data_IF_854575068419
#
_entry.id   IF_854575068419
#
_cell.length_a   1.000
_cell.length_b   1.000
_cell.length_c   1.000
_cell.angle_alpha   90.00
_cell.angle_beta   90.00
_cell.angle_gamma   90.00
#
_symmetry.space_group_name_H-M   'P 1'
#
loop_
_entity.id
_entity.type
_entity.pdbx_description
1 polymer ?
#
# COMPACT_ATOMS: atom_id res chain seq x y z
N UNK A 1 -32.71 16.90 -2.49
CA UNK A 1 -31.94 16.17 -2.29
C UNK A 1 -30.60 16.02 -3.19
N UNK A 2 -29.42 16.40 -2.77
CA UNK A 2 -27.82 15.86 -3.79
C UNK A 2 -28.15 15.90 -5.10
N UNK A 3 -28.97 14.70 -5.41
CA UNK A 3 -29.10 13.91 -6.84
C UNK A 3 -30.17 14.93 -7.38
N UNK A 4 -31.07 15.59 -7.17
CA UNK A 4 -32.20 16.32 -7.32
C UNK A 4 -31.45 17.97 -7.20
N UNK A 5 -30.62 18.30 -6.68
CA UNK A 5 -30.29 19.86 -6.38
C UNK A 5 -28.84 19.87 -7.51
N UNK A 6 -27.92 19.01 -7.73
CA UNK A 6 -26.79 18.48 -8.48
C UNK A 6 -25.55 18.98 -7.70
N UNK A 7 -25.72 19.38 -6.72
CA UNK A 7 -25.07 20.57 -5.89
C UNK A 7 -24.55 19.14 -4.34
N UNK A 8 -23.20 19.47 -4.35
CA UNK A 8 -22.74 18.18 -2.85
C UNK A 8 -22.96 19.14 -1.71
N UNK A 9 -23.31 17.88 -0.36
CA UNK A 9 -23.37 18.93 0.44
C UNK A 9 -22.86 17.86 1.61
N UNK A 10 -22.30 18.46 3.01
CA UNK A 10 -21.72 17.73 3.93
C UNK A 10 -22.87 17.69 5.18
N UNK A 11 -22.68 16.59 5.32
CA UNK A 11 -23.39 15.66 6.39
C UNK A 11 -22.89 15.45 7.80
N UNK A 12 -22.80 16.76 9.12
CA UNK A 12 -22.89 15.51 10.52
C UNK A 12 -23.12 14.94 11.28
N UNK A 13 -22.97 13.97 11.32
CA UNK A 13 -23.49 12.70 12.20
C UNK A 13 -23.01 12.75 13.30
N UNK A 14 -23.95 12.86 14.47
CA UNK A 14 -23.45 12.33 16.44
C UNK A 14 -23.66 11.35 16.73
N UNK A 15 -22.77 10.25 16.91
CA UNK A 15 -23.09 9.04 17.06
C UNK A 15 -22.97 8.67 18.30
N UNK A 16 -23.08 9.81 19.16
CA UNK A 16 -23.52 9.30 20.70
C UNK A 16 -24.49 9.56 21.56
N UNK A 17 -24.91 9.05 22.43
CA UNK A 17 -26.16 8.37 23.05
C UNK A 17 -27.10 7.69 22.73
N UNK A 18 -28.56 7.86 22.87
CA UNK A 18 -30.04 7.10 22.66
C UNK A 18 -29.90 6.85 21.10
N UNK A 19 -28.93 7.33 19.77
CA UNK A 19 -29.34 7.00 18.90
C UNK A 19 -28.57 5.68 17.97
N UNK A 20 -27.72 5.29 19.56
CA UNK A 20 -26.83 4.15 19.12
C UNK A 20 -28.09 2.58 19.34
N UNK A 21 -29.26 2.65 20.46
CA UNK A 21 -29.76 2.51 20.88
C UNK A 21 -31.01 1.10 19.58
N UNK A 22 -31.43 2.49 18.68
CA UNK A 22 -32.28 2.19 17.46
C UNK A 22 -31.57 1.93 16.14
N UNK A 23 -29.99 2.03 16.09
CA UNK A 23 -29.06 1.56 15.03
C UNK A 23 -28.33 -0.06 15.31
N UNK A 24 -28.55 -0.90 14.64
CA UNK A 24 -27.68 -1.30 14.63
C UNK A 24 -26.36 -1.51 14.47
N UNK A 25 -25.40 -0.70 14.74
CA UNK A 25 -24.24 0.32 14.39
C UNK A 25 -23.10 0.33 15.79
N UNK A 26 -22.66 -0.12 16.36
CA UNK A 26 -21.94 -0.61 17.52
C UNK A 26 -20.58 0.56 17.92
N UNK A 27 -20.30 1.37 16.72
CA UNK A 27 -19.26 2.07 16.84
C UNK A 27 -19.40 3.64 16.84
N UNK A 28 -19.69 3.97 18.39
CA UNK A 28 -20.06 5.56 18.33
C UNK A 28 -18.86 6.59 17.64
N UNK A 29 -19.25 7.70 17.70
CA UNK A 29 -18.38 8.77 17.25
C UNK A 29 -18.47 10.14 16.82
N UNK A 30 -18.01 11.18 16.06
CA UNK A 30 -18.77 11.96 15.13
C UNK A 30 -18.07 11.87 13.86
N UNK A 31 -19.32 11.82 12.79
CA UNK A 31 -18.65 11.14 11.26
C UNK A 31 -19.05 12.44 10.74
N UNK A 32 -18.61 12.91 9.57
CA UNK A 32 -18.71 14.11 8.46
C UNK A 32 -18.77 13.28 7.32
N UNK A 33 -19.71 13.38 6.23
CA UNK A 33 -19.97 12.92 5.37
C UNK A 33 -20.11 13.82 4.57
N UNK A 34 -19.42 13.90 3.22
CA UNK A 34 -19.64 14.76 2.01
C UNK A 34 -20.25 14.13 1.04
N UNK A 35 -21.66 13.98 0.54
CA UNK A 35 -22.32 13.61 -0.57
C UNK A 35 -22.49 14.43 -1.58
N UNK A 36 -21.42 13.78 -2.50
CA UNK A 36 -21.66 14.74 -3.88
C UNK A 36 -22.33 13.85 -5.19
N UNK A 37 -22.67 14.15 -5.84
CA UNK A 37 -23.48 14.29 -7.42
C UNK A 37 -22.36 13.50 -7.88
N UNK A 38 -22.63 12.32 -8.93
CA UNK A 38 -21.53 11.79 -9.82
C UNK A 38 -21.95 12.57 -11.23
N UNK A 39 -21.28 13.77 -11.34
CA UNK A 39 -21.51 14.25 -12.67
C UNK A 39 -20.99 13.89 -14.08
N UNK A 40 -21.67 13.17 -15.16
CA UNK A 40 -20.83 12.66 -16.30
C UNK A 40 -19.95 13.60 -17.09
N UNK A 41 -19.82 15.12 -16.84
CA UNK A 41 -18.66 15.85 -16.70
C UNK A 41 -17.30 15.63 -15.67
N UNK A 42 -17.24 14.93 -15.05
CA UNK A 42 -16.04 14.23 -13.87
C UNK A 42 -15.58 13.06 -15.00
N UNK A 43 -16.34 12.33 -15.85
CA UNK A 43 -15.88 10.88 -16.36
C UNK A 43 -14.22 11.12 -17.17
N UNK A 44 -13.74 12.11 -17.10
CA UNK A 44 -12.07 12.34 -17.16
C UNK A 44 -11.56 11.65 -16.33
N UNK A 45 -11.86 12.57 -14.90
CA UNK A 45 -11.39 12.18 -13.32
C UNK A 45 -10.99 10.85 -13.42
N UNK A 46 -12.43 10.33 -12.97
CA UNK A 46 -12.51 8.86 -12.93
C UNK A 46 -11.86 7.81 -13.77
N UNK A 47 -12.06 8.15 -15.32
CA UNK A 47 -11.22 7.28 -16.35
C UNK A 47 -9.32 7.26 -15.45
N UNK A 48 -8.69 8.84 -15.51
CA UNK A 48 -7.48 8.64 -14.94
C UNK A 48 -7.45 8.35 -13.70
N UNK A 49 -8.62 7.77 -12.56
CA UNK A 49 -8.01 7.57 -11.46
C UNK A 49 -7.79 5.88 -11.56
N UNK A 50 -8.58 5.29 -12.41
CA UNK A 50 -8.31 3.85 -12.67
C UNK A 50 -6.92 3.49 -13.19
N UNK A 51 -6.90 4.72 -14.67
CA UNK A 51 -5.74 4.56 -14.94
C UNK A 51 -4.76 4.60 -14.10
N UNK A 52 -4.19 5.26 -13.45
CA UNK A 52 -2.98 5.71 -12.25
C UNK A 52 -3.20 4.04 -11.40
N UNK A 53 -4.21 3.57 -11.17
CA UNK A 53 -4.17 2.60 -10.26
C UNK A 53 -3.65 1.27 -11.24
N UNK A 54 -3.83 1.37 -12.35
CA UNK A 54 -3.42 0.13 -12.99
C UNK A 54 -1.83 0.37 -13.32
N UNK A 55 -1.36 1.78 -13.65
CA UNK A 55 -0.26 1.75 -13.91
C UNK A 55 0.62 1.95 -13.23
N UNK A 56 0.27 1.45 -12.02
CA UNK A 56 1.01 1.94 -10.36
C UNK A 56 2.14 3.47 -10.43
N UNK A 57 1.02 4.09 -10.52
CA UNK A 57 1.14 5.85 -10.68
C UNK A 57 0.87 6.44 -9.65
N UNK A 58 1.32 7.54 -8.76
CA UNK A 58 0.98 8.23 -7.78
C UNK A 58 0.19 9.37 -8.30
N UNK A 59 -0.81 9.91 -7.81
CA UNK A 59 -1.73 10.88 -7.62
C UNK A 59 -2.31 11.43 -6.25
N UNK A 60 -2.63 12.61 -6.27
CA UNK A 60 -3.38 13.25 -4.92
C UNK A 60 -4.84 13.62 -5.70
N UNK A 61 -6.26 13.31 -5.24
CA UNK A 61 -7.12 13.53 -5.36
C UNK A 61 -7.82 14.82 -4.29
N UNK A 62 -7.42 16.35 -4.59
CA UNK A 62 -8.46 17.18 -4.06
C UNK A 62 -9.76 17.11 -4.57
N UNK A 63 -10.79 17.17 -2.92
CA UNK A 63 -11.57 17.13 -3.59
C UNK A 63 -12.51 18.68 -2.29
N UNK A 64 -12.67 20.07 -3.03
CA UNK A 64 -12.67 20.76 -3.03
C UNK A 64 -14.10 20.65 -1.85
N UNK A 65 -14.13 21.22 -0.46
CA UNK A 65 -15.22 21.40 0.30
C UNK A 65 -16.45 22.27 0.28
N UNK A 66 -17.42 22.10 -0.06
CA UNK A 66 -18.64 22.92 -0.28
C UNK A 66 -18.57 24.16 0.46
N UNK A 67 -18.96 25.23 0.27
CA UNK A 67 -19.41 26.63 0.97
C UNK A 67 -20.49 27.25 0.14
N UNK A 68 -21.16 27.91 0.83
CA UNK A 68 -22.58 28.20 0.54
C UNK A 68 -22.22 28.91 -0.67
N UNK A 69 -22.75 28.76 -1.82
CA UNK A 69 -22.88 29.58 -3.03
C UNK A 69 -21.22 29.25 -3.82
N UNK A 70 -20.08 28.62 -3.49
CA UNK A 70 -19.07 28.26 -3.75
C UNK A 70 -19.13 27.50 -4.63
N UNK A 71 -18.16 27.47 -5.74
CA UNK A 71 -17.71 26.39 -6.53
C UNK A 71 -17.56 24.71 -5.89
N UNK A 72 -17.43 23.62 -6.65
CA UNK A 72 -17.61 22.22 -6.18
C UNK A 72 -16.71 22.07 -6.97
N UNK A 73 -16.40 20.62 -6.67
CA UNK A 73 -15.62 19.69 -7.33
C UNK A 73 -14.17 19.12 -7.11
N UNK A 74 -13.19 18.63 -8.03
CA UNK A 74 -12.43 17.67 -7.68
C UNK A 74 -11.07 17.70 -8.40
N UNK A 75 -9.84 18.05 -8.08
CA UNK A 75 -8.89 17.73 -8.94
C UNK A 75 -7.88 16.87 -8.64
N UNK A 76 -7.34 15.74 -9.49
CA UNK A 76 -6.67 15.08 -9.71
C UNK A 76 -5.08 15.16 -10.05
N UNK A 77 -3.88 15.33 -9.24
CA UNK A 77 -2.72 16.09 -9.60
C UNK A 77 -2.18 14.82 -9.62
N UNK A 78 -1.24 14.54 -10.70
CA UNK A 78 0.39 13.31 -10.58
C UNK A 78 0.97 13.73 -10.18
N UNK A 79 2.05 12.97 -9.80
CA UNK A 79 3.41 13.14 -9.19
C UNK A 79 4.22 13.92 -10.57
N UNK A 80 3.94 13.41 -11.54
CA UNK A 80 4.62 13.95 -13.11
C UNK A 80 4.10 14.67 -13.16
N UNK A 81 3.30 15.82 -12.26
CA UNK A 81 2.21 16.91 -12.51
C UNK A 81 1.10 16.94 -13.86
N UNK A 82 0.75 15.93 -14.40
CA UNK A 82 -0.61 15.98 -14.80
C UNK A 82 -1.72 16.25 -14.46
N UNK A 83 -2.76 16.85 -14.61
CA UNK A 83 -3.64 17.43 -13.86
C UNK A 83 -5.09 17.25 -14.80
N UNK A 84 -6.36 16.50 -14.09
CA UNK A 84 -7.46 15.99 -14.31
C UNK A 84 -8.58 17.02 -13.76
N UNK A 85 -9.29 17.58 -13.85
CA UNK A 85 -9.85 18.73 -12.59
C UNK A 85 -10.81 19.30 -13.91
N UNK A 86 -12.73 19.28 -13.24
CA UNK A 86 -13.84 19.81 -13.33
C UNK A 86 -13.61 21.58 -13.15
N UNK A 87 -12.27 21.22 -11.73
CA UNK A 87 -12.08 22.94 -11.27
C UNK A 87 -11.98 24.25 -12.26
N UNK A 88 -12.42 25.22 -12.04
CA UNK A 88 -11.55 26.32 -12.72
C UNK A 88 -10.10 26.73 -12.91
N UNK A 89 -9.21 26.42 -13.89
CA UNK A 89 -7.95 26.69 -14.27
C UNK A 89 -7.13 27.54 -12.55
N UNK A 90 -7.74 28.28 -12.20
CA UNK A 90 -7.17 29.31 -11.63
C UNK A 90 -7.01 28.79 -10.20
N UNK A 91 -7.78 28.28 -9.58
CA UNK A 91 -7.90 27.00 -8.63
C UNK A 91 -6.97 25.92 -9.07
N UNK A 92 -6.91 25.01 -9.86
CA UNK A 92 -5.70 24.56 -10.42
C UNK A 92 -4.34 24.77 -10.34
N UNK A 93 -4.12 26.01 -10.73
CA UNK A 93 -2.77 26.99 -11.12
C UNK A 93 -2.56 27.16 -9.48
N UNK A 94 -3.25 27.30 -8.16
CA UNK A 94 -3.22 27.46 -6.79
C UNK A 94 -2.44 26.22 -5.86
N UNK A 95 -3.08 25.28 -6.65
CA UNK A 95 -2.91 23.69 -6.08
C UNK A 95 -1.69 23.09 -6.55
N UNK A 96 -1.45 23.28 -7.39
CA UNK A 96 -0.08 23.71 -8.59
C UNK A 96 0.97 24.22 -6.83
N UNK A 97 1.26 25.47 -7.16
CA UNK A 97 1.73 26.21 -6.38
C UNK A 97 1.85 25.89 -4.65
N UNK A 98 0.85 25.11 -4.31
CA UNK A 98 1.16 24.99 -2.92
C UNK A 98 1.69 23.68 -2.73
N UNK A 99 1.81 22.42 -4.18
CA UNK A 99 2.15 21.04 -4.27
C UNK A 99 3.73 21.85 -3.96
N UNK A 100 4.22 23.02 -4.65
CA UNK A 100 5.67 22.93 -4.57
C UNK A 100 6.41 23.08 -3.22
N UNK A 101 5.60 24.54 -3.08
CA UNK A 101 5.98 24.66 -1.65
C UNK A 101 5.71 23.29 -0.23
N UNK A 102 4.96 22.03 -0.54
CA UNK A 102 4.74 21.36 0.33
C UNK A 102 5.20 20.02 -0.61
N UNK A 103 6.05 19.48 -0.86
CA UNK A 103 6.35 18.61 -1.74
C UNK A 103 5.98 17.23 -0.78
N UNK A 104 6.44 17.39 0.96
CA UNK A 104 6.02 15.96 1.94
C UNK A 104 4.63 15.21 1.68
N UNK A 105 3.71 16.18 1.04
CA UNK A 105 1.96 15.68 0.92
C UNK A 105 2.33 14.49 0.04
N UNK A 106 3.09 14.41 -0.78
CA UNK A 106 3.15 13.05 -2.02
C UNK A 106 3.87 12.03 -1.09
N UNK A 107 4.09 12.03 0.02
CA UNK A 107 4.34 10.99 1.18
C UNK A 107 3.65 10.78 2.32
N UNK A 108 1.86 10.99 1.87
CA UNK A 108 1.03 11.08 3.03
C UNK A 108 0.45 9.92 2.22
N UNK A 109 0.10 9.30 3.29
CA UNK A 109 -0.70 7.75 2.65
C UNK A 109 -2.35 7.55 3.24
N UNK A 110 -2.67 8.74 4.33
CA UNK A 110 -4.07 8.44 4.82
C UNK A 110 -4.83 10.02 4.30
N UNK A 111 -6.00 9.81 4.39
CA UNK A 111 -6.69 11.19 3.78
C UNK A 111 -6.34 12.35 4.99
N UNK A 112 -5.80 13.67 4.44
CA UNK A 112 -5.87 14.39 5.17
C UNK A 112 -6.61 15.91 4.34
N UNK A 113 -6.59 17.09 5.81
CA UNK A 113 -7.16 18.44 4.70
C UNK A 113 -6.46 19.47 4.63
N UNK A 114 -6.55 20.05 3.94
CA UNK A 114 -5.56 21.42 3.82
C UNK A 114 -6.28 22.60 3.77
N UNK A 115 -5.56 23.54 3.67
CA UNK A 115 -6.27 24.88 3.32
C UNK A 115 -5.52 26.04 2.60
N UNK A 116 -5.96 26.28 1.55
CA UNK A 116 -5.13 27.31 0.58
C UNK A 116 -5.60 28.40 0.98
N UNK A 117 -5.15 29.71 0.19
CA UNK A 117 -5.92 31.13 0.79
C UNK A 117 -7.32 31.34 0.02
N UNK A 118 -7.43 32.53 0.69
CA UNK A 118 -9.09 32.73 1.02
C UNK A 118 -10.01 31.98 1.55
N UNK A 119 -9.45 30.98 2.00
CA UNK A 119 -10.57 30.11 2.86
C UNK A 119 -10.81 28.72 2.40
N UNK A 120 -10.62 28.22 0.84
CA UNK A 120 -10.60 27.06 0.05
C UNK A 120 -10.36 26.18 0.69
N UNK A 121 -11.30 25.26 1.05
CA UNK A 121 -10.80 24.23 2.31
C UNK A 121 -10.65 22.85 1.40
N UNK A 122 -9.84 21.85 1.29
CA UNK A 122 -10.03 20.67 0.44
C UNK A 122 -10.11 19.46 1.25
N UNK A 123 -10.21 18.36 1.00
CA UNK A 123 -9.47 17.04 1.57
C UNK A 123 -9.49 16.52 0.08
N UNK A 124 -8.19 16.14 0.57
CA UNK A 124 -6.79 15.15 0.18
C UNK A 124 -7.13 13.85 0.17
N UNK A 125 -7.35 13.30 -0.95
CA UNK A 125 -7.17 11.76 -0.23
C UNK A 125 -5.80 11.45 -1.65
N UNK A 126 -4.70 10.62 -0.95
CA UNK A 126 -3.70 9.55 -1.77
C UNK A 126 -3.90 8.74 -2.39
N UNK A 127 -3.99 8.76 -3.61
CA UNK A 127 -4.17 7.94 -4.78
C UNK A 127 -2.33 7.24 -5.25
N UNK A 128 -2.11 5.99 -4.40
CA UNK A 128 -1.04 5.17 -4.30
C UNK A 128 -1.68 3.54 -4.79
N UNK A 129 -0.65 3.17 -4.91
CA UNK A 129 -0.96 1.37 -5.60
C UNK A 129 -0.77 0.45 -4.13
N UNK A 130 -1.54 -0.50 -4.28
CA UNK A 130 -1.69 -1.46 -3.46
C UNK A 130 -0.10 -1.61 -3.15
N UNK A 131 0.49 -2.07 -1.99
CA UNK A 131 1.69 -2.80 -1.63
C UNK A 131 2.11 -3.86 -2.37
N UNK A 132 2.69 -4.27 -2.66
CA UNK A 132 3.49 -5.59 -3.76
C UNK A 132 4.13 -6.34 -2.61
N UNK A 133 3.61 -7.42 -2.36
CA UNK A 133 4.10 -8.69 -1.37
C UNK A 133 4.70 -9.67 -2.70
N UNK A 134 6.09 -10.09 -3.23
CA UNK A 134 6.79 -10.27 -3.11
C UNK A 134 7.27 -11.87 -2.32
N UNK A 135 6.79 -13.05 -2.57
CA UNK A 135 6.92 -14.21 -1.79
C UNK A 135 8.09 -15.10 -2.91
N UNK A 136 9.72 -15.04 -1.97
CA UNK A 136 10.32 -15.69 -2.16
C UNK A 136 10.61 -17.16 -2.06
N UNK A 137 9.92 -17.97 -2.58
CA UNK A 137 9.76 -19.70 -2.46
C UNK A 137 8.37 -19.93 -2.56
N UNK A 138 8.00 -20.99 -3.12
CA UNK A 138 6.38 -21.54 -2.72
C UNK A 138 6.12 -22.70 -2.22
N UNK A 139 6.55 -22.69 -1.10
CA UNK A 139 6.38 -24.10 0.11
C UNK A 139 4.98 -23.76 0.67
N UNK A 140 5.34 -24.56 1.32
CA UNK A 140 3.21 -24.26 2.44
C UNK A 140 3.44 -23.04 3.05
N UNK A 141 4.74 -22.83 3.64
CA UNK A 141 4.32 -21.21 4.32
C UNK A 141 3.63 -20.25 3.53
N UNK A 142 4.32 -19.71 1.90
CA UNK A 142 3.77 -19.32 1.20
C UNK A 142 2.48 -19.28 1.32
N UNK A 143 1.76 -21.11 0.59
CA UNK A 143 0.57 -21.12 0.60
C UNK A 143 -0.37 -20.73 1.13
N UNK A 144 0.09 -20.26 2.65
CA UNK A 144 -0.74 -19.83 3.65
C UNK A 144 -1.10 -18.15 3.66
N UNK A 145 0.60 -17.67 3.60
CA UNK A 145 0.63 -15.70 3.05
C UNK A 145 -0.11 -15.73 2.39
N UNK A 146 0.07 -16.16 1.19
CA UNK A 146 -0.99 -16.06 -0.16
C UNK A 146 -2.47 -15.13 0.15
N UNK A 147 -3.16 -15.85 0.89
CA UNK A 147 -4.56 -15.81 0.57
C UNK A 147 -4.56 -14.66 1.76
N UNK A 148 -3.87 -14.63 3.30
CA UNK A 148 -4.11 -13.89 4.14
C UNK A 148 -3.75 -12.13 3.58
N UNK A 149 -2.27 -12.31 2.51
CA UNK A 149 -1.90 -11.02 2.30
C UNK A 149 -2.36 -10.09 1.60
N UNK A 150 -3.64 -11.45 0.33
CA UNK A 150 -4.64 -10.96 -0.47
C UNK A 150 -5.42 -10.28 0.42
N UNK A 151 -6.28 -10.91 1.24
CA UNK A 151 -7.01 -10.25 2.36
C UNK A 151 -6.87 -9.38 2.92
N UNK A 152 -5.65 -9.06 3.09
CA UNK A 152 -5.79 -7.49 3.59
C UNK A 152 -4.96 -6.49 2.24
N UNK A 153 -5.10 -6.62 1.11
CA UNK A 153 -5.00 -5.78 0.53
C UNK A 153 -3.91 -5.47 0.13
N UNK A 154 -2.60 -6.85 -0.15
CA UNK A 154 -1.83 -6.91 -1.13
C UNK A 154 -1.56 -7.56 -2.44
N UNK A 155 -0.83 -6.31 -3.30
CA UNK A 155 -0.93 -7.62 -4.44
C UNK A 155 0.20 -8.60 -4.18
N UNK A 156 0.19 -9.98 -4.88
CA UNK A 156 0.99 -11.28 -4.20
C UNK A 156 1.30 -11.54 -5.40
N UNK A 157 3.24 -11.27 -5.82
CA UNK A 157 3.42 -12.47 -6.37
C UNK A 157 4.48 -13.26 -5.96
N UNK A 158 4.57 -14.43 -6.21
CA UNK A 158 5.35 -15.67 -5.79
C UNK A 158 5.78 -16.28 -6.86
N UNK A 159 7.27 -16.06 -6.41
CA UNK A 159 8.71 -16.87 -7.18
C UNK A 159 9.09 -18.03 -6.40
N UNK A 160 9.35 -18.96 -7.33
CA UNK A 160 10.31 -20.59 -7.21
C UNK A 160 10.62 -20.74 -8.09
N UNK A 161 11.91 -21.64 -8.35
CA UNK A 161 12.84 -21.65 -9.32
C UNK A 161 11.85 -23.39 -9.55
N UNK A 162 11.01 -23.48 -9.02
CA UNK A 162 10.03 -24.88 -9.53
C UNK A 162 8.83 -25.00 -9.86
N UNK A 163 8.86 -25.62 -11.62
CA UNK A 163 7.38 -25.16 -12.01
C UNK A 163 6.26 -25.40 -11.27
N UNK A 164 6.10 -26.75 -11.11
CA UNK A 164 5.28 -27.28 -10.12
C UNK A 164 5.17 -27.06 -8.83
N UNK A 165 6.18 -25.91 -8.08
CA UNK A 165 5.71 -24.87 -7.31
C UNK A 165 5.26 -23.30 -7.23
N UNK A 166 5.96 -22.86 -8.15
CA UNK A 166 5.22 -21.47 -8.34
C UNK A 166 3.97 -21.25 -9.29
N UNK A 167 3.22 -22.17 -9.64
CA UNK A 167 2.22 -22.12 -10.64
C UNK A 167 0.63 -21.35 -10.07
N UNK A 168 -0.10 -21.12 -11.25
CA UNK A 168 -1.86 -20.44 -10.64
C UNK A 168 -2.88 -21.57 -9.38
N UNK A 169 -2.50 -23.41 -10.22
CA UNK A 169 -3.34 -24.51 -9.38
C UNK A 169 -2.87 -24.17 -7.68
N UNK A 170 -1.48 -23.98 -7.66
CA UNK A 170 -1.38 -23.67 -6.42
C UNK A 170 -1.08 -22.61 -5.31
N UNK A 171 -1.14 -21.30 -6.41
CA UNK A 171 -1.70 -20.22 -5.61
C UNK A 171 -2.77 -19.46 -6.68
N UNK A 172 -4.19 -19.92 -6.85
CA UNK A 172 -4.76 -19.23 -7.27
C UNK A 172 -5.30 -18.25 -6.78
N UNK A 173 -4.83 -17.06 -6.03
CA UNK A 173 -5.07 -15.84 -5.29
C UNK A 173 -3.85 -15.50 -5.57
N UNK A 174 -3.00 -15.52 -5.82
CA UNK A 174 -1.69 -15.18 -6.25
C UNK A 174 -1.88 -14.00 -7.96
N UNK A 175 -1.37 -12.68 -7.34
CA UNK A 175 -1.74 -11.87 -9.08
C UNK A 175 -1.27 -12.21 -9.90
N UNK A 176 0.01 -12.78 -9.66
CA UNK A 176 1.31 -13.54 -10.33
C UNK A 176 1.92 -14.69 -9.80
N UNK A 177 2.23 -15.84 -10.87
CA UNK A 177 3.48 -16.70 -10.35
C UNK A 177 4.45 -16.66 -10.95
N UNK A 178 5.74 -16.61 -10.71
CA UNK A 178 7.17 -16.75 -11.49
C UNK A 178 7.98 -17.62 -11.34
N UNK A 179 8.62 -18.35 -12.26
CA UNK A 179 9.04 -19.61 -12.44
C UNK A 179 10.96 -19.15 -12.79
N UNK A 180 11.64 -18.69 -12.16
CA UNK A 180 12.65 -18.74 -12.21
C UNK A 180 14.23 -19.16 -11.20
N UNK A 181 14.96 -19.01 -11.57
CA UNK A 181 16.57 -19.43 -10.93
C UNK A 181 16.34 -17.82 -9.68
N UNK A 182 16.56 -18.79 -8.44
CA UNK A 182 16.64 -17.22 -7.22
C UNK A 182 18.06 -16.61 -7.67
N UNK A 183 18.49 -16.83 -8.38
CA UNK A 183 19.95 -16.68 -8.67
C UNK A 183 19.67 -15.17 -9.55
N UNK A 184 18.61 -15.30 -10.13
CA UNK A 184 18.44 -13.86 -11.17
C UNK A 184 16.91 -13.34 -10.84
N UNK A 185 16.55 -13.87 -9.36
CA UNK A 185 15.37 -13.20 -8.86
C UNK A 185 15.19 -11.51 -9.08
N UNK A 186 16.28 -10.68 -9.23
CA UNK A 186 16.18 -9.20 -9.63
C UNK A 186 16.27 -9.15 -11.28
N UNK A 187 16.48 -9.90 -11.84
CA UNK A 187 15.96 -10.11 -13.36
C UNK A 187 14.66 -9.64 -13.40
N UNK A 188 13.81 -10.78 -12.50
CA UNK A 188 12.58 -10.83 -13.57
C UNK A 188 11.34 -9.68 -11.75
N UNK A 189 12.14 -9.03 -10.81
CA UNK A 189 11.34 -8.22 -9.85
C UNK A 189 11.48 -7.21 -9.65
N UNK A 190 11.03 -6.11 -10.05
CA UNK A 190 11.02 -4.62 -10.24
C UNK A 190 10.80 -4.39 -8.07
N UNK A 191 11.66 -3.78 -7.46
CA UNK A 191 11.69 -3.09 -6.38
C UNK A 191 11.48 -2.08 -5.58
N UNK A 192 10.32 -1.37 -5.18
CA UNK A 192 10.30 0.04 -4.96
C UNK A 192 10.03 -0.04 -3.21
N UNK A 193 9.49 1.02 -2.96
CA UNK A 193 9.21 1.85 -1.57
C UNK A 193 8.01 1.00 -1.17
N UNK A 194 7.20 0.37 -2.11
CA UNK A 194 5.46 0.01 -1.74
C UNK A 194 6.08 -1.51 -1.38
N UNK A 195 7.23 -1.94 -1.85
CA UNK A 195 7.58 -3.65 -2.34
C UNK A 195 7.64 -4.07 -0.72
N UNK A 196 7.05 -5.19 -0.16
CA UNK A 196 7.25 -6.07 0.41
C UNK A 196 8.39 -7.98 0.21
N UNK A 197 9.23 -7.69 0.81
CA UNK A 197 9.93 -9.04 0.52
C UNK A 197 9.93 -9.94 1.37
N UNK A 198 9.70 -11.08 1.37
CA UNK A 198 9.03 -12.45 2.15
C UNK A 198 9.91 -13.32 1.73
N UNK A 199 11.36 -13.89 2.30
CA UNK A 199 12.11 -15.25 1.76
C UNK A 199 11.63 -16.10 2.47
N UNK A 200 10.58 -17.20 1.84
CA UNK A 200 10.35 -18.35 2.69
C UNK A 200 11.29 -19.53 1.78
N UNK A 201 12.39 -19.68 1.31
CA UNK A 201 12.56 -20.48 0.70
C UNK A 201 13.01 -21.81 0.90
N UNK A 202 13.37 -22.91 0.54
CA UNK A 202 13.79 -24.07 0.99
C UNK A 202 15.61 -24.67 1.75
N UNK A 203 15.82 -23.32 2.21
CA UNK A 203 17.13 -23.44 3.43
C UNK A 203 17.93 -22.22 2.85
N UNK A 204 19.07 -22.26 3.46
CA UNK A 204 20.01 -21.22 3.79
C UNK A 204 20.85 -20.49 2.36
N UNK A 205 21.19 -21.72 1.77
CA UNK A 205 21.42 -21.00 0.42
C UNK A 205 20.60 -20.30 -0.64
N UNK A 206 19.27 -20.62 -0.42
CA UNK A 206 18.98 -19.63 -1.56
C UNK A 206 18.33 -18.48 -0.76
N UNK A 207 18.32 -18.84 0.37
CA UNK A 207 17.84 -17.51 1.77
C UNK A 207 18.54 -16.50 1.37
N UNK A 208 20.29 -17.06 1.56
CA UNK A 208 20.98 -16.17 1.24
C UNK A 208 21.13 -15.49 0.37
N UNK A 209 20.97 -16.02 -0.97
CA UNK A 209 21.00 -15.67 -2.15
C UNK A 209 20.03 -14.41 -2.87
N UNK A 210 18.67 -14.55 -2.26
CA UNK A 210 17.56 -13.53 -2.81
C UNK A 210 17.89 -12.53 -1.51
N UNK A 211 18.19 -12.94 -0.30
CA UNK A 211 18.50 -11.67 0.37
C UNK A 211 19.50 -10.42 0.11
N UNK A 212 20.97 -11.64 -0.34
CA UNK A 212 21.52 -10.65 -0.93
C UNK A 212 21.53 -9.29 -2.53
N UNK A 213 20.60 -9.95 -3.06
CA UNK A 213 20.42 -9.30 -4.67
C UNK A 213 19.05 -8.23 -3.77
N UNK A 214 19.01 -8.21 -3.08
CA UNK A 214 17.75 -7.24 -2.65
C UNK A 214 18.40 -6.66 -1.25
N UNK A 215 18.93 -6.90 -0.65
CA UNK A 215 19.07 -5.67 0.53
C UNK A 215 20.00 -4.73 0.56
N UNK A 216 20.00 -4.26 -0.96
CA UNK A 216 20.21 -3.11 -1.02
C UNK A 216 18.99 -2.08 -1.94
N UNK A 217 17.95 -3.06 -1.64
CA UNK A 217 17.04 -2.33 -2.61
C UNK A 217 16.05 -0.98 -1.96
N UNK A 218 15.14 -0.90 -2.56
CA UNK A 218 14.32 0.71 -1.33
C UNK A 218 13.09 -0.14 -1.15
N UNK A 219 13.09 -1.52 -0.87
CA UNK A 219 11.85 -2.36 -0.02
C UNK A 219 11.86 -2.03 1.06
N UNK A 220 9.99 -1.58 1.50
CA UNK A 220 9.73 -1.02 2.39
C UNK A 220 9.83 -1.73 3.71
N UNK A 221 10.11 -3.35 3.27
CA UNK A 221 10.25 -4.59 4.24
C UNK A 221 10.75 -5.79 3.52
N UNK A 222 11.72 -5.89 4.44
CA UNK A 222 12.69 -7.54 4.39
C UNK A 222 12.06 -8.57 5.20
N UNK A 223 11.58 -9.47 5.46
CA UNK A 223 11.63 -10.33 6.10
C UNK A 223 12.22 -11.93 5.53
N UNK A 224 12.99 -12.60 6.68
CA UNK A 224 13.46 -13.79 6.04
C UNK A 224 13.03 -14.82 7.39
N UNK A 225 12.54 -16.01 6.74
CA UNK A 225 12.22 -17.13 7.53
C UNK A 225 13.40 -17.84 7.97
N UNK A 226 13.57 -17.87 9.66
CA UNK A 226 14.97 -18.77 9.94
C UNK A 226 15.21 -18.44 11.06
N UNK A 227 15.48 -19.79 12.30
CA UNK A 227 16.08 -19.30 13.28
C UNK A 227 17.20 -18.06 13.39
N UNK A 228 17.47 -17.84 14.74
CA UNK A 228 18.47 -16.76 14.79
C UNK A 228 19.78 -17.63 14.45
N UNK A 229 20.20 -18.73 14.98
CA UNK A 229 20.92 -19.28 14.39
C UNK A 229 21.32 -19.77 12.75
N UNK A 230 20.63 -19.54 12.06
CA UNK A 230 20.55 -19.33 10.47
C UNK A 230 20.87 -17.92 10.09
N UNK A 231 20.11 -17.44 10.84
CA UNK A 231 20.19 -15.83 10.04
C UNK A 231 21.81 -15.42 10.84
N UNK A 232 22.06 -15.83 12.14
CA UNK A 232 23.46 -15.31 12.08
C UNK A 232 24.74 -15.71 10.89
N UNK A 233 24.49 -17.20 10.79
CA UNK A 233 25.65 -17.66 9.68
C UNK A 233 24.92 -16.83 7.87
N UNK A 234 24.38 -16.58 7.98
CA UNK A 234 24.30 -15.60 6.85
C UNK A 234 24.51 -14.45 6.53
N UNK A 235 24.28 -13.75 8.14
CA UNK A 235 24.87 -12.40 8.10
C UNK A 235 26.06 -12.12 8.57
N UNK A 236 26.95 -13.50 9.27
CA UNK A 236 28.07 -13.34 9.30
C UNK A 236 28.51 -13.66 7.66
N UNK A 237 28.49 -13.98 6.35
CA UNK A 237 28.74 -14.26 5.16
C UNK A 237 28.68 -12.75 4.42
N UNK A 238 27.68 -12.39 4.52
CA UNK A 238 27.29 -10.98 4.04
C UNK A 238 27.89 -9.78 4.37
N UNK A 239 28.38 -9.48 5.38
CA UNK A 239 29.88 -8.71 6.59
C UNK A 239 30.27 -9.44 5.68
N UNK A 240 31.25 -10.06 5.26
CA UNK A 240 32.56 -10.44 4.57
C UNK A 240 32.59 -10.06 3.32
N UNK A 241 30.84 -9.91 2.68
CA UNK A 241 30.91 -9.24 1.33
C UNK A 241 30.93 -7.62 1.35
N UNK A 242 30.80 -7.11 2.25
CA UNK A 242 30.50 -5.72 2.69
C UNK A 242 29.50 -5.12 2.79
N UNK A 243 28.64 -5.73 3.26
CA UNK A 243 26.96 -4.91 3.66
C UNK A 243 27.41 -4.80 4.76
N UNK A 244 26.69 -3.27 5.53
CA UNK A 244 26.84 -2.85 6.74
C UNK A 244 25.91 -3.39 7.95
N UNK A 245 26.33 -3.11 9.40
CA UNK A 245 25.01 -3.49 10.15
C UNK A 245 23.96 -2.43 9.71
N UNK A 246 23.43 -1.08 8.87
CA UNK A 246 22.79 -0.93 8.83
C UNK A 246 21.71 -1.57 7.71
N UNK A 247 22.43 -2.11 6.55
CA UNK A 247 21.84 -3.07 5.73
C UNK A 247 21.36 -4.51 6.25
N UNK A 248 22.11 -4.56 7.19
CA UNK A 248 21.66 -5.93 7.84
C UNK A 248 20.28 -5.66 8.90
N UNK A 249 20.28 -4.74 9.65
CA UNK A 249 19.33 -4.17 10.58
C UNK A 249 17.81 -4.19 9.71
N UNK A 250 17.70 -3.61 8.64
CA UNK A 250 16.42 -3.30 7.82
C UNK A 250 15.87 -4.89 7.88
N UNK A 251 15.96 -6.19 8.07
CA UNK A 251 16.10 -7.33 7.97
C UNK A 251 15.22 -7.74 9.18
N UNK A 252 14.15 -8.09 8.86
CA UNK A 252 13.12 -9.00 9.83
C UNK A 252 13.53 -10.32 9.88
N UNK A 253 14.51 -10.66 10.38
CA UNK A 253 14.80 -12.36 10.96
C UNK A 253 14.96 -12.35 12.26
N UNK A 254 14.43 -13.52 12.96
CA UNK A 254 13.31 -14.21 12.26
C UNK A 254 12.39 -13.32 12.37
N UNK A 255 11.66 -14.00 10.49
CA UNK A 255 10.56 -13.03 10.42
C UNK A 255 9.08 -13.21 11.34
N UNK A 256 8.35 -12.08 11.18
CA UNK A 256 6.93 -12.37 11.98
C UNK A 256 6.88 -11.86 13.70
N UNK A 257 5.29 -11.64 13.78
CA UNK A 257 5.49 -11.12 15.09
C UNK A 257 5.64 -12.63 16.20
N UNK A 258 6.18 -12.37 16.77
CA UNK A 258 6.55 -13.42 18.45
C UNK A 258 5.59 -13.35 19.00
N UNK A 259 4.46 -14.32 18.39
CA UNK A 259 3.10 -14.89 18.92
C UNK A 259 3.45 -16.13 19.41
N UNK A 260 4.24 -16.96 19.44
CA UNK A 260 4.84 -18.52 19.52
C UNK A 260 4.08 -19.56 18.63
N UNK A 261 4.24 -18.90 17.28
CA UNK A 261 3.46 -19.70 16.25
C UNK A 261 4.42 -20.95 15.81
N UNK A 262 3.71 -22.14 15.74
CA UNK A 262 4.30 -22.86 14.94
C UNK A 262 3.68 -23.94 13.87
N UNK A 263 2.96 -23.61 13.66
CA UNK A 263 1.77 -24.61 12.51
C UNK A 263 2.20 -23.72 11.29
N UNK A 264 2.54 -23.83 9.74
CA UNK A 264 2.48 -22.75 8.67
C UNK A 264 1.28 -21.75 8.53
N UNK A 265 -0.26 -22.09 9.45
CA UNK A 265 -0.89 -21.20 9.40
C UNK A 265 -0.39 -20.29 10.68
N UNK A 266 -0.11 -20.14 11.69
CA UNK A 266 -0.02 -18.95 12.78
C UNK A 266 1.46 -18.64 12.33
N UNK A 267 2.05 -18.92 11.48
CA UNK A 267 3.56 -18.38 11.02
C UNK A 267 2.85 -17.66 10.03
N UNK A 268 2.21 -17.96 9.16
CA UNK A 268 1.82 -16.98 7.64
C UNK A 268 0.95 -15.83 9.07
N UNK A 269 -0.10 -15.86 9.52
CA UNK A 269 -0.33 -14.89 10.70
C UNK A 269 0.56 -13.89 11.04
N UNK A 270 1.16 -14.43 11.97
CA UNK A 270 2.47 -13.14 12.66
C UNK A 270 3.07 -12.53 11.28
N UNK A 271 3.60 -13.16 10.57
CA UNK A 271 4.27 -12.55 9.08
C UNK A 271 3.46 -11.45 8.48
N UNK A 272 2.30 -11.46 8.13
CA UNK A 272 0.84 -10.86 7.34
C UNK A 272 0.49 -9.54 8.70
N UNK A 273 0.70 -10.03 10.33
CA UNK A 273 0.76 -9.01 10.97
C UNK A 273 1.65 -8.04 11.59
N UNK A 274 2.97 -8.90 11.15
CA UNK A 274 4.38 -7.81 11.06
C UNK A 274 4.15 -7.14 9.86
N UNK A 275 3.88 -7.39 8.61
CA UNK A 275 3.57 -6.69 7.24
C UNK A 275 2.60 -5.40 7.44
N UNK A 276 1.41 -5.80 8.38
CA UNK A 276 0.74 -4.48 8.60
C UNK A 276 1.32 -3.72 9.48
N UNK A 277 1.61 -4.17 10.59
CA UNK A 277 2.66 -2.81 11.49
C UNK A 277 3.37 -2.02 10.38
N UNK A 278 3.87 -2.69 10.10
CA UNK A 278 5.19 -2.12 9.05
C UNK A 278 4.42 -1.02 8.01
N UNK A 279 3.10 -1.80 7.84
CA UNK A 279 2.77 -0.58 6.64
C UNK A 279 2.12 0.35 7.60
N UNK A 280 1.58 0.41 8.66
CA UNK A 280 0.86 1.59 9.56
C UNK A 280 1.92 2.42 10.15
N UNK A 281 3.06 1.66 10.81
CA UNK A 281 3.72 2.24 11.31
C UNK A 281 4.96 3.53 10.57
N UNK A 282 4.13 4.16 9.74
CA UNK A 282 4.43 5.37 9.04
C UNK A 282 5.98 5.96 9.51
#
# INVERSE_FOLDING_TARGET
GVMEGGKPQRMAFHLTGKDVADTDMICGGEVEVLIEPLDPEQGDLYRKLVELKEADRRGLLFTLLPTEGGPWGKALITEEGDTVSPLPDGLQGELHDFLKDHPELWQQRKAFSVSLRRGLHFFVEPIFVEPTLYLFGAGHVAQQIAPLAKMVGFRVVVMDDRPEFANPDRFPVADETVVEAFERAAERITVDESSYLVIVTRGHLHDYTVLKQFLPSPARYIGMIGSRRKRDTIYRKLREEGFSEEDLSRVHAPIGLDIGAETPEEIAVSIVAEMIKVRRSG
#
